data_IF_112071524056
#
_entry.id   IF_112071524056
#
_cell.length_a   1.000
_cell.length_b   1.000
_cell.length_c   1.000
_cell.angle_alpha   90.00
_cell.angle_beta   90.00
_cell.angle_gamma   90.00
#
_symmetry.space_group_name_H-M   'P 1'
#
loop_
_entity.id
_entity.type
_entity.pdbx_description
1 polymer ?
#
# COMPACT_ATOMS: atom_id res chain seq x y z
N UNK A 1 12.17 -65.87 39.23
CA UNK A 1 11.96 -65.11 38.11
C UNK A 1 13.28 -64.88 37.83
N UNK A 2 13.93 -63.92 38.86
CA UNK A 2 15.43 -63.24 38.79
C UNK A 2 16.21 -64.11 38.03
N UNK A 3 16.41 -65.21 38.68
CA UNK A 3 17.40 -66.28 38.34
C UNK A 3 17.43 -66.54 36.65
N UNK A 4 16.56 -66.72 35.57
CA UNK A 4 16.60 -66.58 34.52
C UNK A 4 17.39 -65.58 33.94
N UNK A 5 17.16 -64.63 34.58
CA UNK A 5 18.03 -63.63 33.60
C UNK A 5 19.04 -63.51 33.81
N UNK A 6 20.19 -63.51 35.22
CA UNK A 6 21.70 -63.91 35.80
C UNK A 6 22.21 -65.19 35.16
N UNK A 7 21.41 -65.84 34.09
CA UNK A 7 22.26 -67.09 33.08
C UNK A 7 22.30 -66.47 31.95
N UNK A 8 21.42 -65.39 31.37
CA UNK A 8 21.18 -65.17 29.70
C UNK A 8 22.02 -63.33 30.10
N UNK A 9 22.42 -63.02 31.19
CA UNK A 9 23.19 -61.59 31.15
C UNK A 9 23.78 -61.28 30.47
N UNK A 10 24.95 -62.37 29.59
CA UNK A 10 26.13 -62.50 28.96
C UNK A 10 25.26 -62.22 27.49
N UNK A 11 24.25 -62.71 27.14
CA UNK A 11 23.44 -62.66 26.10
C UNK A 11 22.62 -61.58 25.97
N UNK A 12 22.42 -60.56 27.24
CA UNK A 12 21.20 -59.69 27.23
C UNK A 12 22.66 -58.34 26.48
N UNK A 13 23.11 -58.77 27.65
CA UNK A 13 25.08 -57.40 27.44
C UNK A 13 25.35 -57.64 26.18
N UNK A 14 25.31 -58.65 25.54
CA UNK A 14 25.79 -59.19 24.30
C UNK A 14 25.10 -58.14 23.32
N UNK A 15 23.98 -58.63 23.17
CA UNK A 15 22.80 -57.68 22.23
C UNK A 15 22.53 -56.06 22.40
N UNK A 16 22.57 -56.04 23.71
CA UNK A 16 22.55 -54.85 24.11
C UNK A 16 24.23 -53.54 23.44
N UNK A 17 25.02 -54.34 23.52
CA UNK A 17 26.49 -54.00 23.23
C UNK A 17 26.23 -53.75 21.45
N UNK A 18 25.47 -55.01 20.85
CA UNK A 18 25.71 -54.69 19.55
C UNK A 18 24.79 -54.17 18.93
N UNK A 19 23.48 -53.67 19.92
CA UNK A 19 22.56 -52.64 19.52
C UNK A 19 22.93 -51.34 19.56
N UNK A 20 23.89 -50.91 20.75
CA UNK A 20 24.33 -49.54 20.69
C UNK A 20 25.35 -49.34 19.84
N UNK A 21 26.21 -50.76 19.16
CA UNK A 21 27.13 -49.88 18.20
C UNK A 21 26.55 -50.10 16.68
N UNK A 22 25.43 -50.76 16.79
CA UNK A 22 25.16 -50.90 15.24
C UNK A 22 24.16 -48.88 14.89
N UNK A 23 23.49 -48.68 16.34
CA UNK A 23 22.57 -47.42 16.59
C UNK A 23 23.79 -46.30 16.12
N UNK A 24 25.52 -46.59 17.49
CA UNK A 24 25.79 -45.46 16.94
C UNK A 24 26.78 -45.27 15.66
N UNK A 25 26.88 -46.51 15.01
CA UNK A 25 28.03 -46.64 13.56
C UNK A 25 26.42 -45.60 12.69
N UNK A 26 25.34 -46.16 12.46
CA UNK A 26 24.20 -45.36 11.65
C UNK A 26 24.06 -44.26 11.82
N UNK A 27 24.39 -43.61 13.44
CA UNK A 27 24.02 -42.14 13.81
C UNK A 27 25.16 -41.48 13.10
N UNK A 28 26.51 -42.01 12.80
CA UNK A 28 27.88 -41.20 12.93
C UNK A 28 28.21 -41.24 10.99
N UNK A 29 26.91 -42.16 10.57
CA UNK A 29 27.04 -42.04 8.99
C UNK A 29 26.11 -40.83 8.21
N UNK A 30 24.98 -39.97 9.36
CA UNK A 30 24.51 -39.79 8.73
C UNK A 30 24.84 -38.02 8.55
N UNK A 31 24.79 -36.99 7.84
CA UNK A 31 25.32 -35.89 7.55
C UNK A 31 24.79 -34.98 8.65
N UNK A 32 25.54 -34.19 8.95
CA UNK A 32 24.90 -33.28 10.05
C UNK A 32 23.93 -32.04 8.85
N UNK A 33 23.05 -31.83 9.94
CA UNK A 33 22.05 -30.60 8.81
C UNK A 33 21.95 -30.01 10.37
N UNK A 34 22.15 -28.23 9.47
CA UNK A 34 21.55 -27.06 10.63
C UNK A 34 20.58 -26.07 10.21
N UNK A 35 19.90 -25.43 11.06
CA UNK A 35 18.85 -24.90 10.66
C UNK A 35 19.25 -23.82 11.24
N UNK A 36 18.79 -22.42 10.40
CA UNK A 36 19.21 -21.08 10.69
C UNK A 36 17.19 -20.40 10.81
N UNK A 37 17.27 -19.44 11.49
CA UNK A 37 16.19 -18.79 11.43
C UNK A 37 15.74 -17.43 11.29
N UNK A 38 15.62 -16.50 10.29
CA UNK A 38 15.52 -15.14 10.25
C UNK A 38 13.79 -14.50 10.57
N UNK A 39 14.00 -13.49 11.77
CA UNK A 39 12.84 -13.08 11.70
C UNK A 39 12.57 -11.55 11.31
N UNK A 40 11.33 -11.28 10.87
CA UNK A 40 10.64 -9.97 10.30
C UNK A 40 9.25 -9.94 10.91
N UNK A 41 9.06 -8.93 11.71
CA UNK A 41 8.42 -7.95 12.20
C UNK A 41 7.67 -7.08 11.67
N UNK A 42 6.57 -7.61 11.28
CA UNK A 42 4.95 -6.77 10.46
C UNK A 42 5.22 -5.48 11.27
N UNK A 43 5.61 -4.24 10.84
CA UNK A 43 5.23 -3.15 11.26
C UNK A 43 4.21 -2.55 10.77
N UNK A 44 2.62 -2.42 10.72
CA UNK A 44 1.42 -1.63 10.40
C UNK A 44 1.81 -0.53 10.19
N UNK A 45 1.72 0.77 8.97
CA UNK A 45 2.15 2.12 9.11
C UNK A 45 1.23 2.57 9.32
N UNK A 46 1.41 3.74 10.65
CA UNK A 46 0.57 4.35 11.93
C UNK A 46 0.65 5.70 10.65
N UNK A 47 -0.35 5.72 9.79
CA UNK A 47 -0.75 7.04 9.20
C UNK A 47 -1.79 6.78 9.28
N UNK A 48 -2.58 7.59 10.17
CA UNK A 48 -4.40 7.50 10.35
C UNK A 48 -5.05 8.47 9.42
N UNK A 49 -5.30 7.83 8.53
CA UNK A 49 -7.47 8.68 7.51
C UNK A 49 -7.78 7.71 7.70
N UNK A 50 -8.67 6.99 8.29
CA UNK A 50 -9.76 6.12 7.75
C UNK A 50 -10.21 5.24 7.06
N UNK A 51 -8.88 4.87 6.45
CA UNK A 51 -8.99 2.97 5.94
C UNK A 51 -7.90 1.79 6.13
N UNK A 52 -8.69 1.53 6.93
CA UNK A 52 -8.01 -0.15 7.73
C UNK A 52 -7.23 -0.55 6.36
N UNK A 53 -6.27 -0.66 6.26
CA UNK A 53 -5.38 -1.63 5.17
C UNK A 53 -4.36 -3.05 6.54
N UNK A 54 -5.46 -3.79 7.46
CA UNK A 54 -5.19 -4.27 8.51
C UNK A 54 -4.93 -6.16 7.72
N UNK A 55 -5.80 -5.97 6.59
CA UNK A 55 -5.89 -7.20 5.35
C UNK A 55 -5.22 -7.28 4.58
N UNK A 56 -4.51 -6.58 4.04
CA UNK A 56 -3.60 -6.36 3.00
C UNK A 56 -1.80 -7.38 3.17
N UNK A 57 -1.52 -6.97 4.51
CA UNK A 57 0.03 -7.80 4.95
C UNK A 57 -0.29 -9.16 4.93
N UNK A 58 -0.57 -9.96 4.98
CA UNK A 58 -0.68 -11.27 5.10
C UNK A 58 -0.67 -11.62 3.53
N UNK A 59 -1.78 -11.22 2.64
CA UNK A 59 -1.83 -11.52 1.81
C UNK A 59 -0.59 -11.06 0.62
N UNK A 60 0.28 -9.69 0.60
CA UNK A 60 1.00 -9.40 -0.16
C UNK A 60 2.14 -9.83 0.47
N UNK A 61 2.80 -10.79 1.90
CA UNK A 61 3.55 -11.50 1.98
C UNK A 61 3.53 -13.00 1.51
N UNK A 62 2.53 -13.35 2.07
CA UNK A 62 2.24 -14.21 0.51
C UNK A 62 2.37 -14.33 -0.79
N UNK A 63 2.20 -13.60 -1.55
CA UNK A 63 2.99 -12.93 -2.64
C UNK A 63 4.36 -12.62 -3.05
N UNK A 64 4.76 -12.26 -2.34
CA UNK A 64 6.35 -11.97 -2.35
C UNK A 64 7.02 -13.15 -1.87
N UNK A 65 6.63 -14.59 -0.68
CA UNK A 65 6.87 -15.18 -0.91
C UNK A 65 6.69 -16.47 -1.90
N UNK A 66 5.50 -16.29 -2.55
CA UNK A 66 5.47 -16.87 -3.89
C UNK A 66 6.92 -16.84 -5.14
N UNK A 67 7.07 -14.83 -5.07
CA UNK A 67 7.88 -14.61 -5.71
C UNK A 67 9.08 -15.28 -5.43
N UNK A 68 9.77 -14.87 -4.15
CA UNK A 68 10.83 -15.30 -3.90
C UNK A 68 11.63 -17.08 -3.94
N UNK A 69 10.17 -17.92 -4.33
CA UNK A 69 10.78 -19.33 -4.04
C UNK A 69 10.60 -19.35 -5.93
N UNK A 70 10.59 -18.77 -6.48
CA UNK A 70 10.46 -19.24 -8.23
C UNK A 70 11.39 -19.76 -8.73
N UNK A 71 11.50 -20.68 -9.65
CA UNK A 71 13.19 -21.32 -9.89
C UNK A 71 14.20 -20.77 -10.33
N UNK A 72 13.64 -19.22 -10.86
CA UNK A 72 14.88 -18.29 -11.46
C UNK A 72 15.46 -17.92 -10.10
N UNK A 73 14.54 -17.05 -8.99
CA UNK A 73 15.25 -16.65 -8.12
C UNK A 73 16.24 -17.65 -7.25
N UNK A 74 15.59 -18.74 -7.08
CA UNK A 74 16.14 -19.82 -6.75
C UNK A 74 17.41 -19.75 -7.45
N UNK A 75 17.44 -20.21 -8.38
CA UNK A 75 18.99 -20.59 -9.32
C UNK A 75 20.09 -19.43 -8.61
N UNK A 76 19.04 -18.05 -8.55
CA UNK A 76 20.03 -16.97 -8.34
C UNK A 76 20.86 -17.15 -7.18
N UNK A 77 20.04 -17.37 -5.89
CA UNK A 77 20.14 -17.83 -4.38
C UNK A 77 21.15 -19.11 -5.09
N UNK A 78 20.87 -19.50 -4.98
CA UNK A 78 22.17 -21.47 -5.09
C UNK A 78 23.62 -20.66 -6.02
N UNK A 79 23.58 -19.50 -7.02
CA UNK A 79 25.00 -19.02 -7.76
C UNK A 79 25.60 -18.34 -6.51
N UNK A 80 24.29 -17.47 -5.97
CA UNK A 80 25.16 -16.15 -4.89
C UNK A 80 25.87 -16.96 -3.74
N UNK A 81 25.73 -17.90 -3.14
CA UNK A 81 25.76 -18.74 -1.88
C UNK A 81 26.68 -19.71 -1.96
N UNK A 82 26.70 -19.91 -3.66
CA UNK A 82 28.12 -21.58 -3.93
C UNK A 82 27.67 -22.26 -3.59
N UNK A 83 25.93 -22.59 -3.75
CA UNK A 83 25.16 -23.98 -2.77
C UNK A 83 25.25 -25.26 -3.60
N UNK A 84 25.50 -26.11 -3.32
CA UNK A 84 25.72 -28.02 -3.91
C UNK A 84 27.06 -27.68 -4.58
N UNK A 85 28.07 -27.00 -4.27
CA UNK A 85 29.18 -27.26 -4.82
C UNK A 85 30.12 -28.44 -4.40
N UNK A 86 29.32 -29.22 -3.39
CA UNK A 86 29.87 -30.47 -2.86
C UNK A 86 29.30 -31.58 -3.42
N UNK A 87 28.04 -31.18 -4.38
CA UNK A 87 27.42 -32.36 -5.52
C UNK A 87 27.56 -31.51 -6.80
N UNK A 88 28.30 -31.96 -7.71
CA UNK A 88 28.46 -31.33 -9.24
C UNK A 88 27.55 -32.15 -9.77
N UNK A 89 27.58 -33.32 -9.16
CA UNK A 89 26.25 -34.52 -10.29
C UNK A 89 25.13 -34.29 -10.24
N UNK A 90 24.56 -33.65 -9.63
CA UNK A 90 22.86 -32.88 -9.16
C UNK A 90 22.53 -32.03 -10.17
N UNK A 91 21.58 -32.51 -11.02
CA UNK A 91 21.02 -31.58 -12.19
C UNK A 91 20.48 -30.24 -11.42
N UNK A 92 20.47 -29.21 -11.86
CA UNK A 92 20.10 -27.84 -11.98
C UNK A 92 18.64 -27.66 -11.31
N UNK A 93 17.73 -28.56 -11.94
CA UNK A 93 16.21 -28.39 -11.28
C UNK A 93 16.21 -29.29 -9.63
N UNK A 94 17.39 -30.41 -9.64
CA UNK A 94 16.92 -31.09 -8.35
C UNK A 94 17.80 -30.11 -7.27
N UNK A 95 18.60 -29.00 -7.40
CA UNK A 95 19.38 -28.32 -6.62
C UNK A 95 18.04 -27.32 -6.25
N UNK A 96 17.76 -26.64 -7.20
CA UNK A 96 16.02 -25.74 -7.10
C UNK A 96 15.59 -26.86 -6.31
N UNK A 97 15.21 -27.84 -6.57
CA UNK A 97 13.73 -28.91 -5.79
C UNK A 97 14.20 -28.45 -4.11
N UNK A 98 15.46 -29.09 -3.97
CA UNK A 98 16.02 -29.27 -2.91
C UNK A 98 16.05 -27.70 -1.66
N UNK A 99 16.36 -26.70 -2.60
CA UNK A 99 16.86 -25.65 -1.60
C UNK A 99 15.67 -25.64 -1.55
N UNK A 100 14.06 -25.23 -2.28
CA UNK A 100 12.82 -24.99 -2.35
C UNK A 100 12.38 -25.93 -0.85
N UNK A 101 12.56 -27.35 -0.31
CA UNK A 101 12.32 -28.19 0.36
C UNK A 101 13.31 -27.39 2.11
N UNK A 102 14.25 -27.01 1.48
CA UNK A 102 15.35 -27.09 2.67
C UNK A 102 14.82 -25.14 3.55
N UNK A 103 13.78 -24.55 2.34
CA UNK A 103 13.40 -23.26 2.99
C UNK A 103 11.88 -23.08 3.33
N UNK A 104 11.30 -23.17 4.63
CA UNK A 104 9.69 -22.90 4.80
C UNK A 104 9.63 -21.30 5.54
N UNK A 105 8.56 -20.79 5.48
CA UNK A 105 7.97 -19.46 5.80
C UNK A 105 6.84 -19.86 6.73
N UNK A 106 7.26 -19.44 8.02
CA UNK A 106 5.90 -19.49 8.97
C UNK A 106 5.34 -18.30 9.29
N UNK A 107 4.13 -17.81 9.45
CA UNK A 107 3.71 -16.37 9.69
C UNK A 107 3.15 -17.04 11.25
N UNK A 108 3.58 -15.72 12.49
CA UNK A 108 2.89 -15.89 13.83
C UNK A 108 1.88 -14.68 13.31
N UNK A 109 0.48 -15.21 13.36
CA UNK A 109 -0.69 -14.47 13.94
C UNK A 109 -0.68 -13.39 15.07
N UNK A 110 -0.91 -12.30 14.66
CA UNK A 110 -1.21 -11.36 16.22
C UNK A 110 -1.98 -11.73 16.92
N UNK A 111 -1.63 -11.86 17.92
CA UNK A 111 -2.86 -12.38 19.30
C UNK A 111 -4.34 -11.10 19.50
N UNK A 112 -4.10 -10.41 18.94
CA UNK A 112 -5.15 -9.67 18.62
C UNK A 112 -6.45 -9.82 17.63
N UNK A 113 -6.12 -11.05 16.65
CA UNK A 113 -6.89 -11.58 15.62
C UNK A 113 -7.84 -12.27 15.77
N UNK A 114 -7.68 -12.89 17.37
CA UNK A 114 -8.73 -14.31 17.52
C UNK A 114 -9.72 -13.78 17.63
N UNK A 115 -10.34 -12.78 17.70
CA UNK A 115 -11.67 -12.53 17.17
C UNK A 115 -12.61 -13.58 16.31
N UNK A 116 -13.56 -14.00 16.08
CA UNK A 116 -14.12 -14.46 15.41
C UNK A 116 -14.56 -14.10 14.07
N UNK A 117 -13.88 -14.11 13.15
CA UNK A 117 -14.60 -13.15 11.71
C UNK A 117 -13.68 -12.05 11.43
N UNK A 118 -12.70 -11.73 12.09
CA UNK A 118 -11.46 -10.82 11.23
C UNK A 118 -10.32 -11.64 10.62
N UNK A 119 -9.61 -10.82 9.35
CA UNK A 119 -8.73 -11.69 8.71
C UNK A 119 -7.94 -11.93 9.84
N UNK A 120 -6.75 -12.58 9.99
CA UNK A 120 -5.82 -12.94 10.82
C UNK A 120 -4.63 -12.06 10.45
N UNK A 121 -4.06 -10.91 11.13
CA UNK A 121 -3.40 -9.77 11.19
C UNK A 121 -2.09 -10.61 11.66
N UNK A 122 -0.71 -10.75 10.61
CA UNK A 122 0.28 -11.46 10.54
C UNK A 122 1.45 -10.26 11.40
N UNK A 123 1.83 -11.22 12.35
CA UNK A 123 2.24 -9.67 13.19
C UNK A 123 4.12 -10.21 12.95
N UNK A 124 4.66 -11.26 12.81
CA UNK A 124 5.85 -11.58 12.04
C UNK A 124 6.20 -12.47 11.22
N UNK A 125 6.87 -12.74 10.46
CA UNK A 125 7.11 -13.71 9.45
C UNK A 125 8.97 -14.21 10.09
N UNK A 126 8.57 -15.97 10.16
CA UNK A 126 9.85 -16.69 10.75
C UNK A 126 10.53 -17.42 9.32
N UNK A 127 11.20 -17.29 9.11
CA UNK A 127 11.92 -17.64 7.78
C UNK A 127 13.59 -18.97 7.98
N UNK A 128 12.89 -20.04 8.30
CA UNK A 128 13.94 -21.12 8.66
C UNK A 128 14.70 -21.62 6.67
N UNK A 129 16.16 -21.65 7.10
CA UNK A 129 17.12 -22.39 6.41
C UNK A 129 17.39 -23.83 6.20
N UNK A 130 17.23 -25.01 6.31
CA UNK A 130 17.81 -25.90 6.68
C UNK A 130 19.23 -26.78 5.51
N UNK A 131 20.78 -26.56 5.80
CA UNK A 131 21.40 -26.64 4.97
C UNK A 131 22.73 -27.22 5.91
N UNK A 132 23.37 -28.06 5.10
CA UNK A 132 24.63 -28.88 5.57
C UNK A 132 25.51 -27.96 6.00
N UNK A 133 25.63 -26.91 6.32
CA UNK A 133 26.56 -26.17 7.05
C UNK A 133 25.59 -24.79 7.84
N UNK A 134 25.94 -24.96 8.70
CA UNK A 134 25.20 -23.63 9.58
C UNK A 134 25.55 -22.16 9.27
N UNK A 135 26.43 -22.07 8.64
CA UNK A 135 27.02 -20.63 8.03
C UNK A 135 26.41 -20.16 6.89
N UNK A 136 26.23 -21.36 5.85
CA UNK A 136 25.22 -21.20 5.18
C UNK A 136 23.57 -21.14 5.11
N UNK A 137 23.25 -22.17 5.93
CA UNK A 137 21.82 -21.31 6.95
C UNK A 137 21.47 -20.45 6.56
N UNK A 138 22.36 -19.90 8.15
CA UNK A 138 22.29 -18.44 8.36
C UNK A 138 22.34 -17.45 7.15
N UNK A 139 23.33 -17.81 6.04
CA UNK A 139 23.57 -16.50 4.59
C UNK A 139 21.76 -17.13 3.96
N UNK A 140 21.81 -17.75 3.08
CA UNK A 140 20.46 -18.39 2.70
C UNK A 140 19.06 -17.52 3.97
N UNK A 141 18.92 -17.66 5.08
CA UNK A 141 17.84 -17.40 5.60
C UNK A 141 17.83 -15.99 5.72
N UNK A 142 19.57 -15.10 5.89
CA UNK A 142 19.42 -13.68 5.71
C UNK A 142 19.09 -12.96 4.65
N UNK A 143 19.88 -13.83 3.64
CA UNK A 143 19.31 -12.87 2.08
C UNK A 143 17.93 -13.61 1.70
N UNK A 144 16.90 -14.63 2.00
CA UNK A 144 15.60 -14.20 2.09
C UNK A 144 14.59 -13.38 2.80
N UNK A 145 15.53 -13.14 4.06
CA UNK A 145 14.84 -12.15 5.04
C UNK A 145 14.53 -10.67 4.16
N UNK A 146 16.37 -10.27 3.68
CA UNK A 146 16.74 -9.07 2.68
C UNK A 146 15.32 -9.09 1.43
N UNK A 147 15.14 -9.99 0.65
CA UNK A 147 15.02 -9.77 -0.50
C UNK A 147 12.91 -9.90 0.08
N UNK A 148 12.50 -10.20 1.37
CA UNK A 148 11.11 -9.66 1.35
C UNK A 148 11.03 -8.22 1.45
N UNK A 149 12.45 -7.46 2.47
CA UNK A 149 12.42 -6.12 3.13
C UNK A 149 12.45 -5.32 1.43
N UNK A 150 13.36 -5.63 0.60
CA UNK A 150 13.43 -5.07 -0.38
C UNK A 150 12.57 -5.22 -1.75
N UNK A 151 11.58 -6.35 -1.82
CA UNK A 151 10.44 -6.58 -2.67
C UNK A 151 8.99 -5.68 -1.89
N UNK A 152 9.14 -5.59 -0.66
CA UNK A 152 7.94 -4.75 -0.16
C UNK A 152 9.04 -3.17 -0.36
N UNK A 153 9.79 -2.93 -0.09
CA UNK A 153 9.99 -1.02 -0.48
C UNK A 153 10.14 -0.63 -1.74
N UNK A 154 10.14 -1.66 -2.77
CA UNK A 154 9.80 -1.24 -4.18
C UNK A 154 8.50 -1.64 -4.68
N UNK A 155 7.93 -2.01 -3.72
CA UNK A 155 6.14 -2.86 -3.41
C UNK A 155 5.47 -0.94 -3.58
N UNK A 156 6.17 -0.85 -2.09
CA UNK A 156 5.50 0.56 -1.80
C UNK A 156 5.76 1.73 -2.25
N UNK A 157 7.31 2.10 -3.34
CA UNK A 157 7.78 3.00 -4.18
C UNK A 157 6.56 2.92 -5.33
N UNK A 158 6.70 1.99 -5.95
CA UNK A 158 5.35 1.87 -7.01
C UNK A 158 4.27 1.99 -7.10
N UNK A 159 3.98 1.77 -5.83
CA UNK A 159 2.04 2.50 -5.30
C UNK A 159 2.43 4.02 -5.20
N UNK A 160 2.99 4.23 -4.69
CA UNK A 160 3.24 6.08 -4.08
C UNK A 160 3.86 6.86 -5.36
N UNK A 161 4.48 6.43 -6.75
CA UNK A 161 4.56 6.51 -7.90
C UNK A 161 3.03 6.86 -8.65
N UNK A 162 2.31 5.24 -9.09
CA UNK A 162 1.08 4.82 -9.41
C UNK A 162 0.26 6.06 -9.18
N UNK A 163 -0.16 6.00 -6.95
CA UNK A 163 -0.88 7.41 -6.57
C UNK A 163 -0.87 8.87 -7.13
N UNK A 164 -0.02 9.11 -7.28
CA UNK A 164 1.18 10.40 -8.28
C UNK A 164 0.24 10.72 -8.96
N UNK A 165 0.27 9.98 -9.89
CA UNK A 165 -0.21 9.51 -11.12
C UNK A 165 -1.75 9.89 -11.84
N UNK A 166 -2.18 8.97 -10.59
CA UNK A 166 -3.60 8.97 -10.55
C UNK A 166 -4.16 10.21 -10.03
N UNK A 167 -3.61 11.00 -9.00
CA UNK A 167 -4.17 12.19 -8.53
C UNK A 167 -3.50 13.60 -9.04
N UNK A 168 -2.48 13.45 -10.02
CA UNK A 168 -2.40 14.40 -11.17
C UNK A 168 -3.52 14.24 -12.45
N UNK A 169 -3.98 13.13 -13.01
CA UNK A 169 -4.73 12.66 -13.49
C UNK A 169 -5.94 13.30 -12.87
N UNK A 170 -6.64 13.11 -12.01
CA UNK A 170 -7.53 13.35 -11.91
C UNK A 170 -8.00 15.19 -11.44
N UNK A 171 -6.71 15.64 -11.05
CA UNK A 171 -6.46 17.62 -11.03
C UNK A 171 -6.83 17.86 -12.05
N UNK A 172 -6.18 17.28 -13.34
CA UNK A 172 -6.28 17.97 -14.59
C UNK A 172 -7.82 17.38 -14.70
N UNK A 173 -8.47 16.40 -14.66
CA UNK A 173 -10.02 16.28 -15.01
C UNK A 173 -10.88 17.04 -14.23
N UNK A 174 -10.41 17.13 -12.47
CA UNK A 174 -11.50 18.02 -12.19
C UNK A 174 -11.07 19.32 -12.37
N UNK A 175 -10.12 20.59 -12.84
CA UNK A 175 -10.11 21.09 -13.39
C UNK A 175 -10.57 21.70 -14.64
N UNK A 176 -10.57 20.54 -15.66
CA UNK A 176 -11.15 20.64 -16.83
C UNK A 176 -12.93 21.08 -16.49
N UNK A 177 -13.20 20.11 -15.39
CA UNK A 177 -14.51 20.18 -15.11
C UNK A 177 -15.01 21.52 -14.90
N UNK A 178 -14.51 22.37 -14.00
CA UNK A 178 -14.29 23.96 -13.35
C UNK A 178 -14.36 24.88 -14.43
N UNK A 179 -13.29 24.35 -15.77
CA UNK A 179 -13.30 25.39 -16.44
C UNK A 179 -14.52 25.50 -17.69
N UNK A 180 -14.78 24.38 -17.45
CA UNK A 180 -16.43 23.87 -18.49
C UNK A 180 -17.83 24.52 -18.04
N UNK A 181 -17.90 24.37 -16.28
CA UNK A 181 -18.64 25.14 -15.69
C UNK A 181 -18.72 26.30 -15.48
N UNK A 182 -17.36 27.02 -15.69
CA UNK A 182 -17.06 28.45 -15.53
C UNK A 182 -17.71 29.11 -16.48
N UNK A 183 -17.13 28.49 -18.37
CA UNK A 183 -18.03 29.00 -19.38
C UNK A 183 -19.42 28.42 -19.67
N UNK A 184 -20.23 27.66 -18.98
CA UNK A 184 -21.70 27.47 -18.66
C UNK A 184 -22.03 28.79 -18.16
N UNK A 185 -21.10 29.16 -16.91
CA UNK A 185 -21.82 30.21 -16.27
C UNK A 185 -21.76 31.42 -17.21
N UNK A 186 -20.67 31.61 -17.81
CA UNK A 186 -20.19 32.79 -18.13
C UNK A 186 -21.36 33.29 -19.24
N UNK A 187 -21.51 32.32 -20.25
CA UNK A 187 -22.42 32.09 -21.39
C UNK A 187 -23.81 32.29 -21.15
N UNK A 188 -24.16 31.65 -19.73
CA UNK A 188 -25.91 32.09 -19.27
C UNK A 188 -25.90 33.51 -18.67
N UNK A 189 -24.39 34.29 -18.23
CA UNK A 189 -24.89 35.55 -17.95
C UNK A 189 -24.93 36.37 -19.07
N UNK A 190 -24.14 36.06 -20.15
CA UNK A 190 -24.04 36.68 -21.65
C UNK A 190 -25.47 36.92 -21.99
N UNK A 191 -26.10 35.62 -21.99
CA UNK A 191 -27.40 35.09 -22.34
C UNK A 191 -28.67 36.01 -21.62
N UNK A 192 -28.01 36.34 -20.55
CA UNK A 192 -29.11 37.11 -19.48
C UNK A 192 -29.18 38.11 -19.22
N UNK A 193 -27.50 38.59 -19.96
CA UNK A 193 -26.97 40.07 -19.48
C UNK A 193 -28.04 41.29 -18.95
N UNK A 194 -29.15 41.09 -19.71
CA UNK A 194 -30.24 42.28 -19.58
C UNK A 194 -31.03 42.53 -18.61
N UNK A 195 -30.99 40.92 -17.31
CA UNK A 195 -31.55 40.76 -16.27
C UNK A 195 -30.59 40.98 -15.37
N UNK A 196 -29.40 41.16 -15.09
CA UNK A 196 -28.74 41.16 -14.09
C UNK A 196 -29.05 42.04 -13.31
N UNK A 197 -28.47 41.71 -11.91
CA UNK A 197 -28.82 42.62 -10.35
C UNK A 197 -28.03 43.53 -10.76
N UNK A 198 -26.51 43.85 -11.01
CA UNK A 198 -25.64 45.28 -11.51
C UNK A 198 -26.07 45.92 -12.72
N UNK A 199 -26.91 45.16 -13.72
CA UNK A 199 -27.86 46.37 -14.53
C UNK A 199 -28.76 46.54 -14.08
N UNK A 200 -29.54 46.39 -13.25
CA UNK A 200 -30.92 46.56 -12.90
C UNK A 200 -30.67 48.07 -12.05
N UNK A 201 -29.71 47.27 -10.88
CA UNK A 201 -29.24 48.74 -10.09
C UNK A 201 -28.87 49.93 -10.45
N UNK A 202 -28.10 49.67 -11.78
CA UNK A 202 -27.36 50.97 -12.65
C UNK A 202 -29.06 51.58 -13.49
N UNK A 203 -29.85 50.68 -14.06
CA UNK A 203 -30.89 51.45 -14.76
C UNK A 203 -31.66 52.27 -13.67
N UNK A 204 -31.90 51.52 -12.32
CA UNK A 204 -32.89 52.14 -11.33
C UNK A 204 -31.91 53.77 -11.09
N UNK A 205 -30.94 53.93 -10.98
CA UNK A 205 -29.95 54.95 -10.37
C UNK A 205 -30.32 56.08 -11.95
N UNK A 206 -30.26 55.05 -13.07
CA UNK A 206 -31.03 55.97 -14.32
C UNK A 206 -31.75 56.70 -14.16
N UNK A 207 -32.71 55.76 -14.21
CA UNK A 207 -34.68 56.14 -13.34
C UNK A 207 -34.62 57.50 -12.38
N UNK A 208 -33.82 57.32 -11.42
CA UNK A 208 -33.79 58.25 -10.51
C UNK A 208 -33.47 59.60 -10.33
N UNK A 209 -32.47 59.73 -11.65
CA UNK A 209 -31.58 60.81 -12.46
C UNK A 209 -33.13 61.54 -13.50
N UNK A 210 -33.31 60.58 -13.98
CA UNK A 210 -34.62 60.87 -15.13
C UNK A 210 -35.49 61.75 -14.51
N UNK A 211 -36.18 61.15 -13.46
CA UNK A 211 -37.40 61.43 -12.28
C UNK A 211 -36.47 62.76 -11.98
N UNK A 212 -35.26 63.20 -11.14
CA UNK A 212 -35.06 64.18 -10.68
C UNK A 212 -34.96 65.64 -12.10
N UNK A 213 -34.24 65.15 -13.04
CA UNK A 213 -34.51 65.71 -14.20
C UNK A 213 -35.64 66.60 -14.67
N UNK A 214 -36.49 65.38 -14.63
CA UNK A 214 -37.78 65.69 -14.98
C UNK A 214 -38.72 66.97 -14.10
N UNK A 215 -38.35 66.22 -13.03
CA UNK A 215 -38.98 67.89 -11.96
C UNK A 215 -38.50 68.91 -12.07
N UNK A 216 -37.42 69.13 -11.81
CA UNK A 216 -36.24 70.34 -12.65
C UNK A 216 -36.76 71.11 -13.44
N UNK A 217 -36.77 70.13 -14.83
CA UNK A 217 -37.77 70.79 -15.72
C UNK A 217 -39.18 71.50 -15.42
N UNK A 218 -39.84 70.87 -14.85
CA UNK A 218 -41.25 70.68 -14.56
C UNK A 218 -41.65 72.27 -13.25
N UNK A 219 -40.47 72.47 -12.69
CA UNK A 219 -40.29 73.43 -12.23
C UNK A 219 -39.61 74.57 -12.59
N UNK A 220 -38.89 74.68 -13.86
CA UNK A 220 -38.51 75.51 -14.59
C UNK A 220 -39.64 76.17 -15.69
N UNK A 221 -40.13 74.90 -15.70
CA UNK A 221 -41.67 75.64 -16.33
C UNK A 221 -42.43 76.06 -16.49
N UNK A 222 -42.78 76.05 -14.51
CA UNK A 222 -44.29 76.88 -13.93
C UNK A 222 -43.64 77.68 -13.81
N UNK A 223 -42.28 78.22 -12.89
CA UNK A 223 -41.64 79.34 -13.04
C UNK A 223 -41.55 80.49 -14.32
N UNK A 224 -41.09 80.03 -15.61
CA UNK A 224 -41.43 80.72 -16.82
C UNK A 224 -42.57 80.82 -17.00
N UNK A 225 -43.65 80.10 -16.79
CA UNK A 225 -45.39 80.17 -16.78
C UNK A 225 -45.67 81.45 -15.66
N UNK A 226 -45.30 81.18 -15.14
CA UNK A 226 -44.97 82.50 -13.67
C UNK A 226 -44.61 84.00 -14.45
N UNK A 227 -43.24 84.06 -14.99
CA UNK A 227 -42.85 84.89 -15.29
C UNK A 227 -43.77 85.24 -16.44
N UNK A 228 -44.21 84.56 -17.19
CA UNK A 228 -45.22 84.99 -18.97
C UNK A 228 -46.22 85.60 -18.20
N UNK A 229 -47.24 84.77 -16.87
CA UNK A 229 -48.17 85.36 -16.12
C UNK A 229 -48.25 87.32 -15.72
N UNK A 230 -47.02 87.19 -14.73
CA UNK A 230 -46.68 88.45 -14.28
C UNK A 230 -46.24 89.24 -15.40
N UNK A 231 -45.42 89.36 -16.94
CA UNK A 231 -45.32 89.96 -17.57
C UNK A 231 -46.48 90.48 -18.74
N UNK A 232 -47.82 89.16 -18.56
CA UNK A 232 -49.14 89.67 -18.89
C UNK A 232 -49.71 90.63 -18.37
N UNK A 233 -50.02 90.34 -16.69
CA UNK A 233 -50.62 91.74 -15.78
C UNK A 233 -49.52 92.74 -15.61
N UNK A 234 -48.46 93.06 -16.38
CA UNK A 234 -47.69 94.64 -16.32
C UNK A 234 -48.68 94.87 -17.82
N UNK A 235 -49.06 94.48 -18.46
CA UNK A 235 -49.49 94.56 -20.33
C UNK A 235 -51.21 95.12 -20.00
N UNK A 236 -51.70 94.76 -18.81
CA UNK A 236 -53.15 95.49 -19.12
C UNK A 236 -53.00 96.63 -17.93
#
# INVERSE_FOLDING_TARGET
MINLIRRRVWLILAVAVIGTLATLAYVLTRPPIFQAAAVIQVQSPTVTDGQEPQSGAAQLLQAIQQRLTTRENLIEVINRHGLFADAPGLSLDKKVDLLRASVSFQSVASAAAQAYGQQNAVSAIIIFATLGSADQAARVANDFAQGILDQSNHGQQSRADQNVQFYQGEEQRVWAEISAMEAKIASYQNAHSETMPAQRDARRDELINLDTNLRILEQQRLALEGQAAEIRAIKN
#
